data_IF_212343344038
#
_entry.id   IF_212343344038
#
_cell.length_a   1.000
_cell.length_b   1.000
_cell.length_c   1.000
_cell.angle_alpha   90.00
_cell.angle_beta   90.00
_cell.angle_gamma   90.00
#
_symmetry.space_group_name_H-M   'P 1'
#
loop_
_entity.id
_entity.type
_entity.pdbx_description
1 polymer ?
#
# COMPACT_ATOMS: atom_id res chain seq x y z
N UNK A 1 1.24 -6.72 -2.82
CA UNK A 1 1.04 -5.17 -3.08
C UNK A 1 2.33 -4.80 -2.58
N UNK A 2 3.74 -3.88 -3.12
CA UNK A 2 4.59 -3.80 -2.26
C UNK A 2 3.79 -2.15 -1.83
N UNK A 3 4.85 -1.40 -0.92
CA UNK A 3 4.74 -0.26 -0.51
C UNK A 3 5.46 0.21 0.59
N UNK A 4 5.83 1.52 0.54
CA UNK A 4 5.67 1.84 2.04
C UNK A 4 5.11 1.48 3.22
N UNK A 5 3.54 1.49 2.88
CA UNK A 5 2.57 1.48 4.12
C UNK A 5 2.73 2.67 4.99
N UNK A 6 3.07 4.00 4.53
CA UNK A 6 3.65 4.73 5.62
C UNK A 6 2.76 6.23 5.93
N UNK A 7 1.43 5.73 6.38
CA UNK A 7 0.91 4.93 6.74
C UNK A 7 0.07 4.09 5.92
N UNK A 8 -0.55 3.02 6.01
CA UNK A 8 -2.01 2.35 5.69
C UNK A 8 -2.98 3.34 5.87
N UNK A 9 -3.57 3.28 4.42
CA UNK A 9 -5.14 3.88 4.67
C UNK A 9 -5.89 3.08 4.21
N UNK A 10 -7.18 3.69 3.35
CA UNK A 10 -8.41 3.24 2.85
C UNK A 10 -7.92 2.94 1.85
N UNK A 11 -7.51 4.04 1.03
CA UNK A 11 -6.90 4.44 -0.28
C UNK A 11 -6.53 2.77 -1.00
N UNK A 12 -5.68 2.13 0.12
CA UNK A 12 -4.46 1.23 0.06
C UNK A 12 -5.93 -0.07 0.12
N UNK A 13 -6.57 0.13 0.88
CA UNK A 13 -7.48 -1.47 1.18
C UNK A 13 -8.53 -1.19 -0.23
N UNK A 14 -8.93 -0.40 -0.68
CA UNK A 14 -9.81 -0.23 -1.95
C UNK A 14 -9.29 -0.77 -3.32
N UNK A 15 -7.96 -0.13 -3.01
CA UNK A 15 -7.06 -0.88 -4.27
C UNK A 15 -6.82 -2.70 -3.87
N UNK A 16 -6.50 -3.01 -3.43
CA UNK A 16 -6.37 -4.24 -2.92
C UNK A 16 -7.33 -4.84 -2.88
N UNK A 17 -8.91 -4.77 -2.84
CA UNK A 17 -9.88 -4.96 -2.83
C UNK A 17 -10.28 -5.48 -4.37
N UNK A 18 -10.05 -4.45 -5.12
CA UNK A 18 -10.50 -4.15 -6.34
C UNK A 18 -9.87 -5.14 -7.27
N UNK A 19 -8.48 -5.18 -6.95
CA UNK A 19 -7.33 -6.14 -7.40
C UNK A 19 -7.99 -7.63 -6.99
N UNK A 20 -8.65 -7.72 -5.98
CA UNK A 20 -8.41 -9.24 -5.64
C UNK A 20 -9.94 -9.77 -6.58
N UNK A 21 -11.15 -8.90 -6.32
CA UNK A 21 -12.00 -9.24 -7.38
C UNK A 21 -11.85 -9.39 -8.46
N UNK A 22 -11.16 -8.17 -9.19
CA UNK A 22 -10.99 -8.26 -10.69
C UNK A 22 -10.03 -9.54 -10.92
N UNK A 23 -9.46 -9.72 -10.46
CA UNK A 23 -8.43 -11.03 -10.79
C UNK A 23 -8.49 -12.49 -10.40
N UNK A 24 -9.39 -12.48 -9.86
CA UNK A 24 -10.36 -13.65 -8.91
C UNK A 24 -9.18 -13.91 -7.93
N UNK A 25 -8.74 -13.55 -6.95
CA UNK A 25 -6.99 -13.98 -6.70
C UNK A 25 -8.09 -14.24 -5.15
N UNK A 26 -6.98 -15.32 -5.00
CA UNK A 26 -7.56 -15.80 -3.37
C UNK A 26 -6.81 -14.70 -2.06
N UNK A 27 -5.62 -14.42 -2.31
CA UNK A 27 -5.20 -13.41 -1.28
C UNK A 27 -4.67 -12.52 -1.84
N UNK A 28 -4.51 -10.98 -0.98
CA UNK A 28 -3.61 -9.88 -1.36
C UNK A 28 -2.26 -10.39 -0.42
N UNK A 29 -0.93 -10.21 -0.09
CA UNK A 29 0.18 -10.06 0.63
C UNK A 29 0.45 -9.03 0.39
N UNK A 30 0.93 -8.32 1.36
CA UNK A 30 1.39 -6.89 1.96
C UNK A 30 2.47 -7.12 2.13
N UNK A 31 3.37 -6.47 1.55
CA UNK A 31 5.07 -6.66 1.52
C UNK A 31 5.67 -5.07 1.94
N UNK A 32 5.92 -4.31 2.57
CA UNK A 32 6.17 -2.98 3.13
C UNK A 32 7.46 -3.18 2.85
N UNK A 33 8.03 -1.98 2.47
CA UNK A 33 9.19 -1.50 1.86
C UNK A 33 10.02 -0.65 2.80
N UNK A 34 11.44 -1.14 3.05
CA UNK A 34 11.80 -0.85 4.29
C UNK A 34 12.85 0.95 4.21
N UNK A 35 13.51 0.91 2.94
CA UNK A 35 14.11 2.24 2.56
C UNK A 35 14.32 2.37 1.02
N UNK A 36 12.81 3.06 0.60
CA UNK A 36 12.73 3.10 -0.54
C UNK A 36 13.36 4.20 -1.68
N UNK A 37 14.60 3.95 -2.37
CA UNK A 37 15.69 4.50 -2.72
C UNK A 37 15.47 6.04 -3.40
N UNK A 38 13.87 5.62 -3.48
CA UNK A 38 13.29 7.12 -4.67
C UNK A 38 12.47 7.71 -3.38
N UNK A 39 12.54 7.06 -2.18
CA UNK A 39 11.98 8.22 -0.78
C UNK A 39 13.04 8.57 -0.16
N UNK A 40 13.69 9.89 -0.55
CA UNK A 40 14.79 10.95 0.30
C UNK A 40 14.00 11.62 0.98
N UNK A 41 13.90 11.41 1.97
CA UNK A 41 13.24 12.00 3.15
C UNK A 41 12.03 13.46 2.49
N UNK A 42 10.95 12.72 2.74
CA UNK A 42 10.19 13.32 2.55
C UNK A 42 9.07 13.12 3.67
N UNK A 43 8.19 14.58 4.30
CA UNK A 43 7.57 14.35 5.82
C UNK A 43 6.02 12.94 5.17
N UNK A 44 5.79 12.04 6.36
CA UNK A 44 5.07 11.11 6.06
C UNK A 44 3.63 11.38 5.64
N UNK A 45 2.69 10.87 5.06
CA UNK A 45 1.66 11.11 4.27
C UNK A 45 0.60 10.77 5.82
N UNK A 46 -0.45 11.65 6.16
CA UNK A 46 -1.40 11.22 7.53
C UNK A 46 -2.06 9.69 6.63
N UNK A 47 -2.38 9.15 8.00
CA UNK A 47 -3.35 7.49 7.94
C UNK A 47 -4.60 8.09 7.32
N UNK A 48 -4.94 9.60 7.09
CA UNK A 48 -6.66 9.63 7.54
C UNK A 48 -7.06 10.18 6.52
N UNK A 49 -6.40 10.13 5.38
CA UNK A 49 -6.95 10.61 3.85
C UNK A 49 -8.44 10.12 3.64
#
# INVERSE_FOLDING_TARGET
MGGTFDPIHYGHLVIANEVLFKFNLEKIIFVPTGNPPHKRSAALADAYH
#
